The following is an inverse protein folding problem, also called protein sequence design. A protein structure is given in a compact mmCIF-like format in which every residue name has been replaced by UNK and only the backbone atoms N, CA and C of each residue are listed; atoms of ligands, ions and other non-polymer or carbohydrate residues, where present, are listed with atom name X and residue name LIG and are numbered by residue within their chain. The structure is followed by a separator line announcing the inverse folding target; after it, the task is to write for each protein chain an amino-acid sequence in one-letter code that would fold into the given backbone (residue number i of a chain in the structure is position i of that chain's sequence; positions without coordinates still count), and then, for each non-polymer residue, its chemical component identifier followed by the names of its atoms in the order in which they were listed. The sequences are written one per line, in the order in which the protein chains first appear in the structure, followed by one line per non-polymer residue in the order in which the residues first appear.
data_IF_795948678861
#
_entry.id   IF_795948678861
#
_cell.length_a   1.000
_cell.length_b   1.000
_cell.length_c   1.000
_cell.angle_alpha   90.00
_cell.angle_beta   90.00
_cell.angle_gamma   90.00
#
_symmetry.space_group_name_H-M   'P 1'
#
loop_
_entity.id
_entity.type
_entity.pdbx_description
1 polymer ?
#
# COMPACT_ATOMS: atom_id res chain seq x y z
N UNK A 1 4.18 -4.22 -12.72
CA UNK A 1 2.59 -4.21 -13.41
C UNK A 1 3.05 -5.29 -14.97
N UNK A 2 1.80 -5.45 -15.19
CA UNK A 2 2.08 -6.27 -16.55
C UNK A 2 0.80 -6.03 -17.06
N UNK A 3 0.57 -6.06 -18.70
CA UNK A 3 -0.07 -5.66 -19.88
C UNK A 3 0.17 -7.10 -20.47
N UNK A 4 -1.14 -7.62 -20.79
CA UNK A 4 -0.76 -8.92 -21.04
C UNK A 4 -2.44 -9.21 -22.04
N UNK A 5 -1.68 -10.02 -23.58
CA UNK A 5 -3.12 -9.87 -24.50
C UNK A 5 -3.57 -11.34 -23.47
N UNK A 6 -5.36 -11.55 -23.42
CA UNK A 6 -5.51 -12.83 -22.88
C UNK A 6 -6.82 -12.74 -24.21
N UNK A 7 -6.31 -13.57 -24.98
CA UNK A 7 -7.08 -14.12 -26.41
C UNK A 7 -7.47 -12.34 -27.04
N UNK A 8 -8.56 -12.22 -27.14
CA UNK A 8 -9.56 -11.22 -27.47
C UNK A 8 -9.24 -9.75 -26.34
N UNK A 9 -8.86 -10.03 -25.16
CA UNK A 9 -9.03 -8.58 -24.39
C UNK A 9 -6.95 -8.48 -24.45
N UNK A 10 -7.03 -7.19 -23.56
CA UNK A 10 -6.37 -6.84 -22.72
C UNK A 10 -6.37 -6.75 -21.72
N UNK A 11 -5.47 -7.85 -20.62
CA UNK A 11 -5.38 -7.79 -19.05
C UNK A 11 -4.37 -6.66 -18.93
N UNK A 12 -4.37 -6.18 -17.67
CA UNK A 12 -3.84 -5.27 -16.42
C UNK A 12 -3.85 -5.94 -15.17
N UNK A 13 -2.39 -6.36 -14.82
CA UNK A 13 -2.20 -6.43 -13.42
C UNK A 13 -1.31 -5.57 -13.14
N UNK A 14 -1.31 -5.79 -11.78
CA UNK A 14 -0.32 -4.64 -10.84
C UNK A 14 0.13 -5.47 -9.73
N UNK A 15 1.21 -6.04 -9.37
CA UNK A 15 2.15 -6.48 -8.55
C UNK A 15 2.74 -5.75 -7.37
N UNK A 16 1.83 -6.44 -6.25
CA UNK A 16 2.83 -6.24 -4.57
C UNK A 16 4.07 -6.80 -4.73
N UNK A 17 5.00 -6.26 -4.42
CA UNK A 17 5.97 -7.15 -3.35
C UNK A 17 6.00 -6.98 -1.87
N UNK A 18 5.21 -7.23 -0.97
CA UNK A 18 5.33 -7.11 0.64
C UNK A 18 6.73 -7.05 1.28
N UNK A 19 7.17 -6.12 1.44
CA UNK A 19 8.36 -6.26 2.05
C UNK A 19 8.44 -6.16 3.51
N UNK A 20 8.33 -7.32 4.04
CA UNK A 20 7.69 -7.60 5.53
C UNK A 20 8.70 -8.66 6.28
N UNK A 21 9.44 -8.95 7.39
CA UNK A 21 9.94 -9.85 7.87
C UNK A 21 8.87 -11.08 8.29
N UNK A 22 7.91 -11.22 8.21
CA UNK A 22 6.56 -11.99 8.97
C UNK A 22 5.52 -12.29 8.03
N UNK A 23 4.98 -13.74 8.34
CA UNK A 23 3.79 -14.62 7.58
C UNK A 23 2.43 -13.56 7.91
N UNK A 24 2.28 -12.58 8.53
CA UNK A 24 0.43 -11.40 8.70
C UNK A 24 0.88 -10.36 7.71
N UNK A 25 1.88 -10.19 7.01
CA UNK A 25 1.84 -8.63 6.41
C UNK A 25 0.22 -8.98 5.46
N UNK A 26 -0.49 -8.21 5.47
CA UNK A 26 -1.43 -7.70 4.42
C UNK A 26 -1.75 -6.21 3.73
N UNK A 27 -2.21 -5.81 2.56
CA UNK A 27 -2.00 -4.73 2.06
C UNK A 27 -3.50 -4.64 1.74
N UNK A 28 -4.34 -3.92 2.11
CA UNK A 28 -5.55 -3.83 1.01
C UNK A 28 -5.38 -2.27 0.32
N UNK A 29 -5.87 -2.46 -1.01
CA UNK A 29 -5.75 -1.55 -2.06
C UNK A 29 -7.03 -1.40 -2.56
N UNK A 30 -7.09 -0.37 -3.09
CA UNK A 30 -8.13 0.07 -3.90
C UNK A 30 -6.95 0.60 -5.24
N UNK A 31 -7.31 -0.18 -6.26
CA UNK A 31 -6.77 0.41 -7.50
C UNK A 31 -7.56 1.13 -8.85
N UNK A 32 -7.28 1.97 -9.17
CA UNK A 32 -7.96 2.51 -10.45
C UNK A 32 -7.01 2.79 -11.64
N UNK A 33 -6.83 1.40 -12.47
CA UNK A 33 -6.34 1.12 -13.62
C UNK A 33 -7.33 2.22 -14.72
N UNK A 34 -6.31 2.77 -15.61
CA UNK A 34 -6.27 3.55 -16.96
C UNK A 34 -6.24 3.16 -17.74
N UNK A 35 -6.68 3.76 -19.60
CA UNK A 35 -5.91 3.63 -20.56
C UNK A 35 -6.35 5.16 -20.62
N UNK A 36 -4.80 5.20 -21.20
CA UNK A 36 -5.20 7.06 -21.63
C UNK A 36 -5.57 6.96 -23.15
N UNK A 37 -6.41 7.70 -23.68
CA UNK A 37 -6.97 7.61 -24.63
C UNK A 37 -6.56 9.00 -25.37
N UNK A 38 -6.09 8.98 -27.43
CA UNK A 38 -5.91 10.32 -27.94
C UNK A 38 -7.02 11.31 -27.98
N UNK A 39 -8.23 10.79 -28.15
CA UNK A 39 -9.51 11.51 -28.14
C UNK A 39 -10.63 11.09 -27.75
N UNK A 40 -10.87 10.62 -26.51
CA UNK A 40 -11.68 10.46 -25.89
C UNK A 40 -11.91 10.22 -24.18
N UNK A 41 -13.01 10.12 -23.65
CA UNK A 41 -12.38 9.81 -22.01
C UNK A 41 -12.02 8.93 -21.44
N UNK A 42 -10.80 8.73 -21.01
CA UNK A 42 -10.10 7.44 -20.11
C UNK A 42 -11.12 6.62 -20.15
N UNK A 43 -11.03 5.11 -20.22
CA UNK A 43 -11.62 4.10 -19.95
C UNK A 43 -10.36 3.93 -18.50
N UNK A 44 -11.29 3.88 -17.78
CA UNK A 44 -10.64 3.59 -16.31
C UNK A 44 -11.78 2.27 -15.44
N UNK A 45 -11.37 1.29 -15.14
CA UNK A 45 -11.73 0.87 -14.15
C UNK A 45 -11.13 0.09 -12.50
N UNK A 46 -11.52 -0.06 -11.93
CA UNK A 46 -11.39 0.07 -10.47
C UNK A 46 -11.73 -1.34 -9.71
N UNK A 47 -10.42 -1.91 -9.23
CA UNK A 47 -10.78 -3.41 -8.76
C UNK A 47 -9.95 -3.08 -6.97
N UNK A 48 -10.12 -3.94 -6.25
CA UNK A 48 -9.93 -4.06 -4.69
C UNK A 48 -9.22 -5.27 -4.82
N UNK A 49 -7.72 -5.28 -3.95
CA UNK A 49 -7.25 -6.48 -3.45
C UNK A 49 -6.72 -6.33 -1.75
N UNK A 50 -6.61 -7.33 -0.93
CA UNK A 50 -6.07 -7.83 -0.27
C UNK A 50 -4.75 -8.82 -0.59
N UNK A 51 -3.55 -7.77 -1.08
CA UNK A 51 -2.02 -8.38 -1.15
C UNK A 51 -1.98 -9.15 0.10
N UNK A 52 -1.73 -10.55 0.53
CA UNK A 52 -0.93 -11.11 1.46
C UNK A 52 0.46 -12.16 0.67
N UNK A 53 0.57 -12.08 -0.06
CA UNK A 53 1.33 -12.85 -0.96
C UNK A 53 1.85 -12.09 -2.45
N UNK A 54 3.42 -12.32 -3.29
CA UNK A 54 3.45 -12.03 -3.74
C UNK A 54 3.09 -12.18 -5.61
N UNK A 55 1.95 -11.90 -5.11
CA UNK A 55 0.52 -12.23 -6.39
C UNK A 55 0.28 -10.86 -7.29
N UNK A 56 0.45 -11.11 -8.64
CA UNK A 56 -0.84 -10.43 -9.76
C UNK A 56 -2.09 -9.88 -9.74
N UNK A 57 -2.61 -8.91 -9.30
CA UNK A 57 -4.35 -8.87 -9.37
C UNK A 57 -4.71 -7.78 -9.82
N UNK A 58 -5.16 -8.13 -10.74
CA UNK A 58 -5.77 -6.97 -11.83
C UNK A 58 -7.27 -7.09 -12.56
N UNK A 59 -7.37 -7.10 -13.57
CA UNK A 59 -8.52 -7.18 -14.89
C UNK A 59 -8.07 -7.89 -16.26
N UNK A 60 -8.91 -9.07 -16.11
CA UNK A 60 -8.53 -10.11 -17.18
C UNK A 60 -8.96 -9.47 -18.54
N UNK A 61 -10.17 -8.89 -18.73
CA UNK A 61 -11.07 -8.50 -19.72
C UNK A 61 -10.93 -6.45 -19.59
N UNK A 62 -9.69 -5.85 -19.60
CA UNK A 62 -9.98 -4.60 -19.11
C UNK A 62 -10.37 -3.74 -20.55
N UNK A 63 -9.85 -4.41 -21.78
CA UNK A 63 -10.31 -3.81 -22.54
C UNK A 63 -10.46 -4.64 -24.39
N UNK A 64 -11.42 -4.69 -25.13
CA UNK A 64 -11.41 -5.45 -25.97
C UNK A 64 -9.90 -5.43 -27.10
N UNK A 65 -8.89 -6.22 -27.34
CA UNK A 65 -7.72 -5.81 -28.14
C UNK A 65 -7.83 -5.15 -29.18
N UNK A 66 -8.81 -5.57 -30.29
CA UNK A 66 -9.02 -4.79 -31.46
C UNK A 66 -9.40 -2.81 -31.43
N UNK A 67 -9.97 -2.91 -30.11
CA UNK A 67 -10.32 -1.60 -29.81
C UNK A 67 -9.20 -0.89 -29.01
N UNK A 68 -8.73 -1.29 -28.35
CA UNK A 68 -7.22 -0.70 -28.03
C UNK A 68 -6.34 -0.64 -29.01
N UNK A 69 -5.98 -2.06 -30.30
CA UNK A 69 -5.45 -0.83 -31.09
C UNK A 69 -5.85 -0.08 -32.26
N UNK A 70 -7.23 0.09 -32.43
CA UNK A 70 -7.44 1.47 -33.01
C UNK A 70 -7.50 2.60 -32.56
N UNK A 71 -7.95 2.68 -31.12
CA UNK A 71 -8.53 3.80 -30.45
C UNK A 71 -7.38 4.56 -29.25
N UNK A 72 -6.46 3.44 -28.64
CA UNK A 72 -5.64 3.48 -27.26
C UNK A 72 -4.30 3.67 -28.23
N UNK A 73 -3.86 3.10 -29.24
CA UNK A 73 -2.40 3.43 -29.60
C UNK A 73 -1.92 4.84 -29.71
N UNK A 74 -0.67 4.92 -29.41
CA UNK A 74 -0.43 7.14 -29.91
C UNK A 74 0.83 6.20 -30.12
N UNK A 75 1.48 6.64 -31.99
CA UNK A 75 2.54 6.33 -32.22
C UNK A 75 3.03 4.98 -32.01
N UNK A 76 2.36 3.50 -31.74
CA UNK A 76 2.48 2.29 -31.81
C UNK A 76 2.94 2.14 -29.73
N UNK A 77 2.37 3.15 -29.43
CA UNK A 77 2.53 3.38 -28.00
C UNK A 77 1.81 3.38 -27.01
N UNK A 78 1.05 2.49 -25.91
CA UNK A 78 0.13 2.33 -25.38
C UNK A 78 0.14 2.49 -23.56
N UNK A 79 0.17 3.89 -23.43
CA UNK A 79 -0.21 4.35 -22.11
C UNK A 79 -1.26 4.04 -21.26
N UNK A 80 -0.32 2.99 -20.06
CA UNK A 80 -1.40 2.77 -18.75
C UNK A 80 -0.74 3.24 -17.90
N UNK A 81 -1.85 3.90 -16.63
CA UNK A 81 -1.91 4.02 -15.46
C UNK A 81 -2.52 3.82 -14.53
N UNK A 82 -1.84 3.38 -13.01
CA UNK A 82 -2.56 2.94 -12.21
C UNK A 82 -2.36 4.00 -11.02
N UNK A 83 -3.51 3.88 -10.49
CA UNK A 83 -3.94 4.83 -9.33
C UNK A 83 -3.73 3.79 -7.96
N UNK A 84 -2.67 3.58 -6.89
CA UNK A 84 -2.88 2.97 -5.85
C UNK A 84 -3.28 3.81 -5.25
N UNK A 85 -4.56 3.06 -4.00
CA UNK A 85 -4.66 4.08 -2.99
C UNK A 85 -4.46 2.27 -1.63
N UNK A 86 -3.93 2.87 -1.16
CA UNK A 86 -3.69 2.04 0.66
C UNK A 86 -5.03 2.44 1.68
N UNK A 87 -5.72 1.12 1.53
CA UNK A 87 -6.74 1.23 2.36
C UNK A 87 -6.29 1.31 4.32
N UNK A 88 -5.59 0.17 4.02
CA UNK A 88 -5.10 -0.33 5.36
C UNK A 88 -4.13 -1.47 4.87
N UNK A 89 -2.79 -1.53 6.15
CA UNK A 89 -1.91 -2.20 6.27
C UNK A 89 -1.53 -3.00 7.78
N UNK A 90 -1.80 -4.29 7.60
CA UNK A 90 -1.58 -5.02 8.86
C UNK A 90 0.21 -5.92 8.81
N UNK A 91 0.49 -5.78 9.74
CA UNK A 91 2.03 -6.57 9.65
C UNK A 91 3.22 -5.39 9.26
N UNK A 92 3.05 -4.37 8.87
CA UNK A 92 3.81 -3.35 8.36
C UNK A 92 4.19 -2.54 10.02
N UNK A 93 3.40 -2.55 10.99
CA UNK A 93 3.62 -1.70 11.66
C UNK A 93 4.85 -2.21 12.86
N UNK A 94 5.73 -1.46 13.27
CA UNK A 94 7.16 -1.89 13.80
C UNK A 94 6.14 -2.06 15.15
N UNK A 95 6.61 -3.56 15.75
CA UNK A 95 6.46 -3.64 16.92
C UNK A 95 6.46 -2.55 17.95
N UNK A 96 4.99 -2.40 18.82
CA UNK A 96 5.65 -0.96 20.11
C UNK A 96 6.59 -1.95 20.94
N UNK A 97 7.94 -1.92 20.27
CA UNK A 97 9.05 -2.34 21.37
C UNK A 97 8.74 -1.49 23.17
N UNK A 98 8.29 -0.84 22.80
CA UNK A 98 8.08 -0.08 24.52
C UNK A 98 6.14 0.85 23.70
N UNK A 99 5.62 -0.11 25.16
CA UNK A 99 4.08 0.35 25.36
C UNK A 99 4.82 1.23 26.81
N UNK A 100 4.32 2.85 26.60
CA UNK A 100 4.32 3.78 27.75
C UNK A 100 2.55 4.28 28.30
N UNK A 101 2.00 3.27 27.92
CA UNK A 101 0.58 3.70 28.92
C UNK A 101 0.08 2.69 29.86
N UNK A 102 -0.98 3.39 30.13
CA UNK A 102 -1.53 3.14 32.15
C UNK A 102 -1.06 1.93 32.23
N UNK A 103 -1.14 0.45 31.35
CA UNK A 103 -0.92 -0.76 31.31
C UNK A 103 0.49 -0.63 32.17
N UNK A 104 1.31 -0.05 32.55
CA UNK A 104 2.90 -0.04 32.91
C UNK A 104 2.75 0.48 33.80
N UNK A 105 1.90 1.22 34.72
CA UNK A 105 1.58 2.26 36.06
C UNK A 105 2.38 1.06 36.82
N UNK A 106 1.91 0.09 36.96
CA UNK A 106 2.63 -0.99 38.30
C UNK A 106 4.17 -1.26 38.09
N UNK A 107 4.92 -1.06 37.03
CA UNK A 107 6.25 -0.98 37.04
C UNK A 107 6.86 0.29 36.79
N UNK A 108 5.86 1.17 36.70
CA UNK A 108 6.57 2.67 36.48
C UNK A 108 7.23 3.59 37.76
N UNK A 109 8.38 4.11 37.82
CA UNK A 109 9.03 4.88 38.37
C UNK A 109 8.59 6.14 38.13
N UNK A 110 8.02 7.27 37.01
CA UNK A 110 8.29 8.44 36.74
C UNK A 110 7.35 8.39 35.75
N UNK A 111 6.23 9.46 35.95
CA UNK A 111 5.67 9.81 34.79
C UNK A 111 5.73 10.96 33.87
N UNK A 112 6.16 10.97 32.56
CA UNK A 112 6.15 11.82 31.48
C UNK A 112 4.42 12.40 31.31
N UNK A 113 4.78 13.40 31.40
CA UNK A 113 3.48 14.87 30.67
C UNK A 113 3.83 15.14 29.58
N UNK A 114 3.57 15.37 27.83
CA UNK A 114 3.55 15.55 27.05
C UNK A 114 2.02 16.17 26.57
N UNK A 115 2.15 17.80 26.96
CA UNK A 115 0.63 18.44 25.97
C UNK A 115 -0.44 17.33 26.53
N UNK A 116 -0.51 17.21 27.97
CA UNK A 116 -1.58 16.79 28.56
C UNK A 116 -1.44 14.82 28.51
N UNK A 117 -0.86 14.78 27.84
CA UNK A 117 -1.29 12.73 27.81
C UNK A 117 0.33 12.61 28.61
N UNK A 118 -0.20 11.45 29.77
CA UNK A 118 0.78 10.97 30.66
C UNK A 118 1.22 9.28 29.77
N UNK A 119 2.37 9.42 29.96
CA UNK A 119 3.68 8.27 30.08
C UNK A 119 3.79 7.61 30.82
N UNK A 120 3.91 6.13 31.21
CA UNK A 120 4.27 6.27 32.66
C UNK A 120 6.08 5.08 32.23
N UNK A 121 6.54 5.55 32.41
CA UNK A 121 7.86 4.99 32.47
C UNK A 121 9.14 4.83 33.43
N UNK A 122 9.43 3.76 33.53
CA UNK A 122 10.79 2.69 34.72
C UNK A 122 11.79 3.73 34.72
N UNK A 123 12.55 3.80 35.36
CA UNK A 123 13.88 4.90 35.69
C UNK A 123 15.15 3.78 35.08
N UNK A 124 14.95 2.86 35.14
CA UNK A 124 16.15 2.33 34.08
C UNK A 124 16.39 2.39 32.57
N UNK A 125 15.29 3.32 31.92
CA UNK A 125 15.12 3.73 30.54
C UNK A 125 15.63 4.87 30.16
N UNK A 126 16.12 5.51 31.45
CA UNK A 126 16.44 7.07 31.02
C UNK A 126 17.78 7.16 30.32
N UNK A 127 18.31 6.15 29.51
CA UNK A 127 19.70 6.27 28.96
C UNK A 127 19.47 6.57 27.44
N UNK A 128 18.41 6.37 27.54
CA UNK A 128 17.80 6.24 26.08
C UNK A 128 17.28 7.69 25.27
N UNK A 129 16.72 8.77 26.23
CA UNK A 129 16.72 9.69 25.39
C UNK A 129 17.09 11.03 25.30
N UNK A 130 18.67 11.22 25.57
CA UNK A 130 19.66 11.84 25.45
C UNK A 130 20.28 11.40 24.40
N UNK A 131 19.80 11.58 23.12
CA UNK A 131 20.66 11.80 22.11
C UNK A 131 19.60 12.75 21.49
N UNK A 132 20.16 14.21 21.06
CA UNK A 132 19.78 15.44 20.53
C UNK A 132 19.74 14.39 18.82
N UNK A 133 18.53 14.15 18.20
CA UNK A 133 19.04 14.36 16.60
C UNK A 133 19.35 15.99 16.13
N UNK A 134 20.48 15.99 15.61
CA UNK A 134 20.86 17.21 14.85
C UNK A 134 20.91 16.42 13.26
#
# INVERSE_FOLDING_TARGET
MAVIRNDYHLGLYLFCDPVAPGNDLSIQTKVALKIVRKNQNDAIKTVGYCYQQKIGYGIHEFLEWEKMEKECLVEGNLTVEAHVSIIQTTGLGKEKIRMFDEIRKHVSDVILIVRDTKFYVPKLVRKLFLVPSV
#
